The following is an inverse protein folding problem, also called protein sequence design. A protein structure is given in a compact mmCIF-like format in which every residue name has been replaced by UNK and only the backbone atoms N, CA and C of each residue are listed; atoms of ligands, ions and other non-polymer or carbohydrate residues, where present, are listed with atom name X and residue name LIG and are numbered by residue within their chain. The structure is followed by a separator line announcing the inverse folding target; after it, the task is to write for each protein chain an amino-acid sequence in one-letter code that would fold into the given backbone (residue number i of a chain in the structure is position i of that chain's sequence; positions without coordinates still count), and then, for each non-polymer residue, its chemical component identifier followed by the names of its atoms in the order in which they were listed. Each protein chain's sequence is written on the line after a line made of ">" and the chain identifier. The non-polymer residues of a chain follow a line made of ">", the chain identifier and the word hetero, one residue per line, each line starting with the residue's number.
data_IF_009444555635
#
_entry.id   IF_009444555635
#
_cell.length_a   1.000
_cell.length_b   1.000
_cell.length_c   1.000
_cell.angle_alpha   90.00
_cell.angle_beta   90.00
_cell.angle_gamma   90.00
#
_symmetry.space_group_name_H-M   'P 1'
#
loop_
_entity.id
_entity.type
_entity.pdbx_description
1 polymer ?
#
# COMPACT_ATOMS: atom_id res chain seq x y z
N UNK A 1 -0.83 7.89 -7.91
CA UNK A 1 -1.63 6.46 -8.68
C UNK A 1 -2.80 6.04 -7.93
N UNK A 2 -3.59 5.86 -8.55
CA UNK A 2 -5.03 5.52 -8.13
C UNK A 2 -5.80 4.51 -9.08
N UNK A 3 -5.07 4.07 -10.13
CA UNK A 3 -5.79 3.14 -11.04
C UNK A 3 -4.49 2.32 -11.54
N UNK A 4 -4.84 1.62 -12.36
CA UNK A 4 -3.97 0.35 -12.76
C UNK A 4 -2.36 0.46 -13.65
N UNK A 5 -3.37 1.64 -13.93
CA UNK A 5 -1.67 2.74 -14.93
C UNK A 5 -0.65 3.13 -13.90
N UNK A 6 -1.35 3.87 -13.26
CA UNK A 6 -0.73 4.82 -12.24
C UNK A 6 0.14 3.91 -11.61
N UNK A 7 -0.02 2.45 -10.82
CA UNK A 7 0.35 1.58 -10.18
C UNK A 7 1.23 1.30 -10.57
N UNK A 8 1.35 0.87 -12.39
CA UNK A 8 2.24 0.42 -12.96
C UNK A 8 3.52 1.34 -13.17
N UNK A 9 3.46 2.90 -13.47
CA UNK A 9 3.76 3.80 -13.30
C UNK A 9 5.15 3.56 -12.28
N UNK A 10 4.28 3.85 -10.87
CA UNK A 10 4.92 3.88 -9.65
C UNK A 10 6.00 2.42 -9.46
N UNK A 11 5.46 1.37 -9.99
CA UNK A 11 5.99 0.18 -9.75
C UNK A 11 7.21 -0.23 -10.44
N UNK A 12 7.70 0.15 -12.09
CA UNK A 12 7.82 0.86 -12.47
C UNK A 12 9.68 1.63 -11.86
N UNK A 13 8.84 2.91 -11.67
CA UNK A 13 9.87 3.74 -10.68
C UNK A 13 10.50 3.44 -9.50
N UNK A 14 9.82 2.34 -8.84
CA UNK A 14 10.21 1.68 -7.59
C UNK A 14 11.50 0.73 -8.03
N UNK A 15 11.17 0.06 -8.84
CA UNK A 15 12.21 -0.96 -9.60
C UNK A 15 13.06 0.05 -9.92
N UNK A 16 13.43 0.99 -10.87
CA UNK A 16 14.26 1.63 -11.55
C UNK A 16 15.47 2.40 -10.55
N UNK A 17 14.88 2.91 -9.32
CA UNK A 17 15.46 3.35 -7.65
C UNK A 17 16.46 2.07 -6.88
N UNK A 18 16.18 0.78 -7.31
CA UNK A 18 16.29 -0.16 -6.68
C UNK A 18 15.95 -0.35 -5.28
N UNK A 19 14.26 -0.26 -4.99
CA UNK A 19 13.20 -0.27 -3.45
C UNK A 19 13.06 -1.52 -4.13
N UNK A 20 13.42 -1.90 -2.72
CA UNK A 20 13.29 -4.11 -2.83
C UNK A 20 12.70 -3.95 -1.53
N UNK A 21 11.36 -4.73 -1.39
CA UNK A 21 10.43 -4.91 -0.50
C UNK A 21 9.61 -3.47 0.16
N UNK A 22 9.44 -2.71 -0.56
CA UNK A 22 8.48 -1.93 0.35
C UNK A 22 6.85 -2.12 1.03
N UNK A 23 7.01 -0.75 2.07
CA UNK A 23 5.25 -1.01 2.64
C UNK A 23 4.61 -0.45 1.82
N UNK A 24 3.19 -1.03 1.58
CA UNK A 24 1.93 -0.07 1.30
C UNK A 24 1.11 0.59 2.28
N UNK A 25 0.69 1.32 2.34
CA UNK A 25 -0.60 1.78 2.76
C UNK A 25 -1.89 2.41 1.59
N UNK A 26 -2.22 1.31 1.63
CA UNK A 26 -3.21 2.12 0.61
C UNK A 26 -4.97 1.70 1.11
N UNK A 27 -5.44 3.23 0.26
CA UNK A 27 -6.87 3.19 0.43
C UNK A 27 -7.58 3.34 -1.08
N UNK A 28 -8.42 2.01 -1.00
CA UNK A 28 -8.87 1.94 -2.69
C UNK A 28 -10.47 2.16 -2.44
N UNK A 29 -10.58 3.26 -3.29
CA UNK A 29 -12.58 3.47 -3.45
C UNK A 29 -12.96 2.37 -4.24
N UNK A 30 -14.42 2.24 -4.25
CA UNK A 30 -15.44 1.09 -4.83
C UNK A 30 -15.08 1.64 -6.57
N UNK A 31 -14.52 2.10 -6.81
CA UNK A 31 -15.10 2.27 -8.58
C UNK A 31 -13.21 2.15 -9.16
N UNK A 32 -12.29 1.29 -7.87
CA UNK A 32 -11.07 1.09 -8.52
C UNK A 32 -10.97 0.01 -8.75
N UNK A 33 -10.39 -0.34 -9.54
CA UNK A 33 -9.43 -2.25 -10.41
C UNK A 33 -8.89 -2.24 -8.97
N UNK A 34 -9.56 -2.94 -7.74
CA UNK A 34 -8.30 -3.38 -6.81
C UNK A 34 -7.51 -4.85 -7.28
N UNK A 35 -8.48 -5.80 -8.14
CA UNK A 35 -7.67 -6.88 -8.63
C UNK A 35 -6.37 -6.41 -8.97
N UNK A 36 -6.51 -5.61 -10.10
CA UNK A 36 -5.69 -5.79 -11.14
C UNK A 36 -4.28 -4.85 -10.82
N UNK A 37 -4.51 -3.61 -9.71
CA UNK A 37 -3.83 -3.08 -8.75
C UNK A 37 -2.86 -3.82 -8.11
N UNK A 38 -3.90 -4.84 -7.06
CA UNK A 38 -2.77 -5.81 -6.20
C UNK A 38 -2.31 -7.03 -7.43
N UNK A 39 -2.23 -7.27 -8.38
CA UNK A 39 -1.44 -7.72 -8.90
C UNK A 39 -0.21 -6.95 -9.59
N UNK A 40 -0.40 -5.41 -9.66
CA UNK A 40 1.04 -5.02 -10.35
C UNK A 40 1.40 -4.39 -8.85
N UNK A 41 0.89 -4.66 -7.86
CA UNK A 41 1.80 -4.17 -6.34
C UNK A 41 2.84 -5.55 -6.24
N UNK A 42 1.77 -6.68 -6.31
CA UNK A 42 2.48 -8.04 -5.97
C UNK A 42 4.11 -7.87 -7.08
N UNK A 43 4.40 -7.62 -8.38
CA UNK A 43 5.25 -7.68 -9.16
C UNK A 43 6.48 -7.42 -8.10
N UNK A 44 6.46 -6.41 -7.43
CA UNK A 44 7.42 -6.21 -6.67
C UNK A 44 8.42 -6.28 -5.28
N UNK A 45 7.50 -7.59 -5.36
CA UNK A 45 7.05 -8.19 -3.29
C UNK A 45 7.23 -7.46 -2.19
N UNK A 46 6.00 -6.21 -2.15
CA UNK A 46 6.12 -5.64 -1.27
C UNK A 46 6.24 -6.10 0.27
N UNK A 47 7.21 -5.47 1.21
CA UNK A 47 7.46 -6.56 2.88
C UNK A 47 5.74 -6.69 3.23
N UNK A 48 4.79 -5.90 2.94
CA UNK A 48 3.30 -5.63 3.84
C UNK A 48 2.51 -4.84 2.98
N UNK A 49 1.51 -4.85 3.20
CA UNK A 49 0.21 -4.11 2.85
C UNK A 49 -0.24 -4.11 3.91
N UNK A 50 -0.81 -2.44 4.17
CA UNK A 50 -1.77 -2.09 5.77
C UNK A 50 -3.15 -1.57 4.67
N UNK A 51 -4.39 -1.91 5.07
CA UNK A 51 -5.72 -1.17 5.01
C UNK A 51 -6.05 -0.23 5.83
N UNK A 52 -6.12 0.71 5.66
CA UNK A 52 -7.07 1.93 6.90
C UNK A 52 -8.17 1.22 6.63
N UNK A 53 -9.29 1.45 7.91
CA UNK A 53 -10.44 0.63 7.91
C UNK A 53 -11.28 2.31 7.95
N UNK A 54 -10.56 3.46 8.36
CA UNK A 54 -11.14 4.88 8.25
C UNK A 54 -10.49 5.90 7.07
N UNK A 55 -11.90 5.43 6.20
CA UNK A 55 -11.45 6.32 4.91
C UNK A 55 -11.90 7.61 4.68
N UNK A 56 -11.93 8.86 3.94
CA UNK A 56 -12.75 10.06 4.17
C UNK A 56 -13.88 9.70 2.41
N UNK A 57 -13.91 8.61 2.46
CA UNK A 57 -14.58 8.45 0.98
C UNK A 57 -15.07 6.99 0.93
N UNK A 58 -15.79 6.41 0.03
CA UNK A 58 -16.27 5.41 -0.10
C UNK A 58 -15.39 4.13 -0.64
N UNK A 59 -14.62 3.10 0.25
CA UNK A 59 -13.60 2.28 -0.53
C UNK A 59 -14.13 0.87 0.21
N UNK A 60 -13.75 -0.19 -0.85
CA UNK A 60 -13.87 -1.82 -0.13
C UNK A 60 -13.68 -2.10 1.14
N UNK A 61 -14.12 -2.47 1.80
CA UNK A 61 -13.75 -3.09 3.11
C UNK A 61 -12.50 -3.51 2.83
N UNK A 62 -12.03 -3.04 4.35
CA UNK A 62 -10.77 -4.14 4.52
C UNK A 62 -10.23 -5.48 3.86
N UNK A 63 -11.37 -6.09 4.82
CA UNK A 63 -11.39 -7.73 4.48
C UNK A 63 -11.34 -7.81 3.31
N UNK A 64 -12.05 -7.03 2.42
CA UNK A 64 -11.77 -7.86 0.99
C UNK A 64 -10.73 -7.58 0.40
N UNK A 65 -10.14 -6.99 0.77
CA UNK A 65 -8.59 -6.36 -0.08
C UNK A 65 -7.98 -7.35 0.36
N UNK A 66 -7.56 -7.19 1.80
CA UNK A 66 -7.11 -8.22 2.62
C UNK A 66 -7.19 -10.22 2.34
N UNK A 67 -8.28 -10.68 2.06
CA UNK A 67 -8.84 -11.29 1.78
C UNK A 67 -7.97 -11.79 -0.20
N UNK A 68 -8.20 -10.99 -0.83
CA UNK A 68 -8.10 -11.33 -2.48
C UNK A 68 -6.28 -11.09 -2.25
N UNK A 69 -5.69 -9.91 -1.06
CA UNK A 69 -4.29 -9.72 -1.05
C UNK A 69 -3.53 -11.28 -0.68
N UNK A 70 -4.00 -12.05 0.34
CA UNK A 70 -4.10 -13.23 0.61
C UNK A 70 -3.89 -14.35 -0.47
N UNK A 71 -5.14 -14.25 -1.31
CA UNK A 71 -5.34 -15.35 -2.67
C UNK A 71 -3.37 -14.85 -3.44
N UNK A 72 -2.81 -13.83 -3.14
CA UNK A 72 -1.83 -13.17 -4.31
C UNK A 72 -0.22 -13.67 -3.41
N UNK A 73 -0.69 -14.27 -2.37
CA UNK A 73 0.60 -14.47 -1.05
C UNK A 73 1.50 -13.50 -0.44
N UNK A 74 0.03 -12.31 -0.54
CA UNK A 74 0.79 -10.97 -0.21
C UNK A 74 0.29 -10.83 1.42
N UNK A 75 1.44 -10.49 1.99
CA UNK A 75 0.96 -9.98 3.64
C UNK A 75 0.20 -9.03 3.68
N UNK A 76 -1.02 -9.26 4.01
CA UNK A 76 -1.76 -7.87 4.44
C UNK A 76 -2.35 -7.49 6.00
N UNK A 77 -2.62 -6.52 6.43
CA UNK A 77 -3.00 -6.17 7.43
C UNK A 77 -4.11 -5.05 7.61
N UNK A 78 -5.35 -5.33 8.39
CA UNK A 78 -6.12 -4.08 8.73
C UNK A 78 -5.48 -2.92 9.42
N UNK A 79 -5.60 -1.87 9.61
CA UNK A 79 -5.18 -0.80 10.53
C UNK A 79 -6.34 0.11 10.88
N UNK A 80 -6.46 0.83 11.43
CA UNK A 80 -7.67 1.65 11.79
C UNK A 80 -7.63 2.92 10.79
N UNK A 81 -6.17 3.81 11.17
CA UNK A 81 -5.94 5.17 10.13
C UNK A 81 -4.77 5.12 9.56
N UNK A 82 -4.34 6.00 8.59
CA UNK A 82 -2.95 6.37 8.05
C UNK A 82 -2.09 6.13 9.64
N UNK A 83 -2.48 7.34 10.32
CA UNK A 83 -1.40 7.82 11.32
C UNK A 83 -0.97 6.50 11.96
N UNK A 84 -1.88 5.49 12.26
CA UNK A 84 -1.10 4.23 12.93
C UNK A 84 -0.85 3.31 12.88
N UNK A 85 -1.00 3.32 11.37
CA UNK A 85 -0.01 2.62 10.61
C UNK A 85 1.57 3.36 10.69
N UNK A 86 1.75 4.55 10.57
CA UNK A 86 3.03 5.17 10.48
C UNK A 86 3.51 4.90 12.31
N UNK A 87 2.77 5.36 12.72
CA UNK A 87 3.30 5.02 14.15
C UNK A 87 3.81 3.30 14.62
N UNK A 88 3.35 2.76 14.19
CA UNK A 88 3.43 0.77 14.25
C UNK A 88 4.85 0.99 13.59
N UNK A 89 5.04 1.37 11.95
CA UNK A 89 6.76 1.51 12.07
C UNK A 89 7.73 1.86 12.45
N UNK A 90 7.55 3.36 12.80
CA UNK A 90 8.40 4.06 13.64
C UNK A 90 8.69 3.44 15.33
N UNK A 91 8.09 2.52 15.87
CA UNK A 91 8.00 1.61 16.74
C UNK A 91 8.82 0.49 16.39
N UNK A 92 8.95 -0.26 15.30
CA UNK A 92 9.12 -0.92 15.27
C UNK A 92 10.81 -1.34 14.76
N UNK A 93 11.59 0.00 14.28
CA UNK A 93 12.56 -0.44 13.49
C UNK A 93 13.23 0.71 13.59
N UNK A 94 14.68 -0.35 13.84
CA UNK A 94 16.59 0.49 13.52
C UNK A 94 16.31 0.77 12.28
N UNK A 95 16.02 0.40 11.01
CA UNK A 95 16.19 -0.07 10.01
C UNK A 95 15.21 1.06 9.33
N UNK A 96 15.78 1.45 8.30
CA UNK A 96 15.50 2.81 6.98
C UNK A 96 14.53 1.57 6.22
N UNK A 97 13.29 2.41 5.97
CA UNK A 97 12.49 1.26 5.15
C UNK A 97 11.56 2.16 4.09
N UNK A 98 10.99 2.08 2.79
CA UNK A 98 10.40 3.01 1.86
C UNK A 98 8.37 2.72 2.13
N UNK A 99 8.20 3.45 2.74
CA UNK A 99 6.56 3.62 2.65
C UNK A 99 6.10 4.30 1.84
N UNK A 100 5.07 4.03 1.13
CA UNK A 100 4.51 4.04 -0.07
C UNK A 100 2.88 4.24 0.26
N UNK A 101 2.58 5.88 0.52
CA UNK A 101 1.13 5.95 0.76
C UNK A 101 0.20 6.18 -0.42
N UNK A 102 -0.56 5.52 -0.57
CA UNK A 102 -1.63 5.85 -1.97
C UNK A 102 -3.46 5.72 -1.93
N UNK A 103 -4.10 6.52 -1.45
CA UNK A 103 -5.51 6.39 -1.56
C UNK A 103 -6.35 6.75 -2.99
N UNK A 104 -6.97 6.60 -2.79
CA UNK A 104 -7.96 6.74 -4.56
C UNK A 104 -8.55 8.03 -4.68
N UNK A 105 -7.94 8.82 -3.83
CA UNK A 105 -8.01 10.77 -4.69
C UNK A 105 -6.35 10.87 -5.56
N UNK A 106 -5.98 10.29 -5.61
CA UNK A 106 -4.65 10.29 -6.57
C UNK A 106 -3.53 11.29 -5.59
N UNK A 107 -3.60 10.92 -4.52
CA UNK A 107 -2.59 11.39 -3.29
C UNK A 107 -1.73 10.01 -2.95
N UNK A 108 -0.49 10.30 -3.46
CA UNK A 108 0.62 9.60 -3.57
C UNK A 108 1.65 10.21 -2.67
N UNK A 109 2.34 9.08 -1.34
CA UNK A 109 3.47 9.65 -0.88
C UNK A 109 4.31 8.85 -0.54
N UNK A 110 5.74 9.33 -0.37
CA UNK A 110 6.95 8.54 -0.49
C UNK A 110 7.59 8.59 0.92
N UNK A 111 7.36 8.38 1.59
CA UNK A 111 8.16 8.07 3.09
C UNK A 111 9.29 7.48 3.48
N UNK A 112 10.15 7.96 4.26
CA UNK A 112 11.61 7.32 4.22
C UNK A 112 11.70 6.84 6.18
N UNK A 113 11.35 5.80 6.67
CA UNK A 113 11.37 5.45 7.36
C UNK A 113 12.61 5.43 8.50
N UNK A 114 12.96 6.24 9.46
CA UNK A 114 13.86 6.04 9.84
C UNK A 114 14.14 6.28 11.49
N UNK A 115 15.08 5.37 12.29
CA UNK A 115 15.49 5.72 13.83
C UNK A 115 17.02 6.17 13.65
#
# INVERSE_FOLDING_TARGET
>A
AHNVLGFKVLCNWLKKKNINNPIFILGLGIKKDYINILKEIKKIKPSILYFPSRLQFNSYSPKKLIDYSKKLNLKALQIKDISSALELLNEEDSIRKTVIVSGSIGLIGELLSKN
#
